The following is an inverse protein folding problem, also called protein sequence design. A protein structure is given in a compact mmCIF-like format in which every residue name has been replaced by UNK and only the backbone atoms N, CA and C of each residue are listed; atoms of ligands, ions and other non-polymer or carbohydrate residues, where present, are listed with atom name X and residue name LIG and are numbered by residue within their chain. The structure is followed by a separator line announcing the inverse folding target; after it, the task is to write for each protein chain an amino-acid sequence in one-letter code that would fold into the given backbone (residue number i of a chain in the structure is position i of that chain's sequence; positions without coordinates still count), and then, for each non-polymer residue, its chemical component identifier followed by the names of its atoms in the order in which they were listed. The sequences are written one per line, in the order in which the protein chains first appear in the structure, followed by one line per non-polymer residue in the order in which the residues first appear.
data_IF_718467135930
#
_entry.id   IF_718467135930
#
_cell.length_a   1.000
_cell.length_b   1.000
_cell.length_c   1.000
_cell.angle_alpha   90.00
_cell.angle_beta   90.00
_cell.angle_gamma   90.00
#
_symmetry.space_group_name_H-M   'P 1'
#
loop_
_entity.id
_entity.type
_entity.pdbx_description
1 polymer ?
2 water ?
#
# COMPACT_ATOMS: atom_id res chain seq x y z
N UNK A 11 -11.51 13.54 -12.70
CA UNK A 11 -11.43 13.54 -14.15
C UNK A 11 -10.89 12.25 -14.71
N UNK A 12 -10.48 11.33 -13.84
CA UNK A 12 -9.77 10.14 -14.27
C UNK A 12 -8.27 10.33 -14.39
N UNK A 13 -7.79 11.56 -14.25
CA UNK A 13 -6.36 11.84 -14.26
C UNK A 13 -5.82 11.80 -12.83
N UNK A 14 -4.79 10.98 -12.59
CA UNK A 14 -4.13 10.94 -11.30
C UNK A 14 -3.59 12.30 -10.89
N UNK A 15 -3.27 13.16 -11.87
CA UNK A 15 -2.78 14.51 -11.59
C UNK A 15 -3.83 15.37 -10.94
N UNK A 16 -5.09 15.03 -11.09
CA UNK A 16 -6.19 15.84 -10.62
C UNK A 16 -6.88 15.22 -9.42
N UNK A 17 -6.53 13.98 -9.08
CA UNK A 17 -7.23 13.26 -8.02
C UNK A 17 -6.91 13.87 -6.67
N UNK A 18 -7.88 13.77 -5.77
CA UNK A 18 -7.70 14.29 -4.42
C UNK A 18 -7.98 13.26 -3.34
N UNK A 19 -8.23 12.01 -3.70
CA UNK A 19 -8.37 11.00 -2.66
C UNK A 19 -8.09 9.61 -3.24
N UNK A 20 -7.87 8.67 -2.30
CA UNK A 20 -7.69 7.26 -2.65
C UNK A 20 -8.86 6.71 -3.46
N UNK A 21 -10.05 7.28 -3.27
CA UNK A 21 -11.27 6.70 -3.78
C UNK A 21 -11.44 6.91 -5.27
N UNK A 22 -10.58 7.70 -5.91
CA UNK A 22 -10.66 7.87 -7.36
C UNK A 22 -9.96 6.77 -8.12
N UNK A 23 -9.31 5.81 -7.46
CA UNK A 23 -8.48 4.83 -8.13
C UNK A 23 -9.08 3.44 -8.04
N UNK A 24 -8.64 2.58 -8.95
CA UNK A 24 -9.02 1.16 -8.97
C UNK A 24 -7.76 0.38 -9.25
N UNK A 25 -7.71 -0.87 -8.83
CA UNK A 25 -6.53 -1.70 -9.12
C UNK A 25 -6.98 -3.14 -9.07
N UNK A 26 -6.34 -4.04 -9.84
CA UNK A 26 -6.69 -5.47 -9.70
C UNK A 26 -6.16 -6.09 -8.41
N UNK A 27 -6.98 -6.93 -7.79
CA UNK A 27 -6.52 -7.70 -6.65
C UNK A 27 -5.59 -8.81 -7.13
N UNK A 28 -5.11 -9.58 -6.15
CA UNK A 28 -4.06 -10.58 -6.44
C UNK A 28 -4.59 -11.70 -7.31
N UNK A 29 -5.91 -11.90 -7.33
CA UNK A 29 -6.57 -12.89 -8.18
C UNK A 29 -6.94 -12.32 -9.52
N UNK A 30 -6.76 -11.02 -9.71
CA UNK A 30 -7.05 -10.35 -10.95
C UNK A 30 -8.40 -9.66 -11.02
N UNK A 31 -9.16 -9.63 -9.93
CA UNK A 31 -10.47 -8.97 -9.93
C UNK A 31 -10.23 -7.46 -9.76
N UNK A 32 -10.80 -6.63 -10.62
CA UNK A 32 -10.64 -5.18 -10.48
C UNK A 32 -11.37 -4.73 -9.23
N UNK A 33 -10.71 -3.93 -8.41
CA UNK A 33 -11.26 -3.40 -7.17
C UNK A 33 -11.33 -1.90 -7.32
N UNK A 34 -12.51 -1.33 -7.14
CA UNK A 34 -12.68 0.12 -7.04
C UNK A 34 -12.37 0.52 -5.60
N UNK A 35 -11.35 1.35 -5.39
CA UNK A 35 -10.86 1.63 -4.05
C UNK A 35 -11.78 2.54 -3.27
N UNK A 36 -12.85 3.04 -3.88
CA UNK A 36 -13.92 3.69 -3.11
C UNK A 36 -14.59 2.71 -2.17
N UNK A 37 -14.33 1.43 -2.29
CA UNK A 37 -14.83 0.49 -1.31
C UNK A 37 -14.30 0.77 0.09
N UNK A 38 -13.15 1.46 0.20
CA UNK A 38 -12.56 1.80 1.48
C UNK A 38 -13.04 3.14 2.04
N UNK A 39 -14.05 3.75 1.41
CA UNK A 39 -14.57 5.01 1.92
C UNK A 39 -14.93 4.87 3.41
N UNK A 40 -14.46 5.80 4.23
CA UNK A 40 -14.83 5.82 5.62
C UNK A 40 -14.04 4.89 6.48
N UNK A 41 -13.01 4.23 5.93
CA UNK A 41 -12.14 3.33 6.70
C UNK A 41 -10.75 3.94 6.86
N UNK A 42 -10.02 3.48 7.88
CA UNK A 42 -8.63 3.90 8.05
C UNK A 42 -7.76 2.95 7.26
N UNK A 43 -6.86 3.47 6.40
CA UNK A 43 -6.18 2.62 5.43
C UNK A 43 -4.67 2.76 5.57
N UNK A 44 -3.98 1.65 5.44
CA UNK A 44 -2.54 1.64 5.18
C UNK A 44 -2.33 1.04 3.79
N UNK A 45 -1.61 1.76 2.93
CA UNK A 45 -1.17 1.28 1.62
C UNK A 45 0.32 1.01 1.70
N UNK A 46 0.77 -0.14 1.25
CA UNK A 46 2.20 -0.44 1.28
C UNK A 46 2.60 -1.25 0.06
N UNK A 47 3.83 -1.04 -0.40
CA UNK A 47 4.41 -1.88 -1.44
C UNK A 47 5.21 -2.99 -0.77
N UNK A 48 4.99 -4.22 -1.20
CA UNK A 48 5.57 -5.38 -0.53
C UNK A 48 6.48 -6.15 -1.48
N UNK A 49 7.28 -7.06 -0.89
CA UNK A 49 8.17 -7.94 -1.65
C UNK A 49 8.45 -9.15 -0.78
N UNK A 50 8.71 -10.27 -1.43
CA UNK A 50 8.91 -11.52 -0.70
C UNK A 50 10.38 -11.80 -0.36
N UNK A 51 11.36 -11.16 -1.01
CA UNK A 51 12.78 -11.51 -0.85
C UNK A 51 13.61 -10.35 -0.31
N UNK A 52 13.04 -9.54 0.57
CA UNK A 52 13.66 -8.36 1.16
C UNK A 52 14.14 -8.73 2.56
N UNK A 53 15.27 -8.15 2.96
CA UNK A 53 15.73 -8.39 4.32
C UNK A 53 14.65 -8.11 5.35
N UNK A 54 13.77 -7.15 5.05
CA UNK A 54 12.77 -6.72 6.01
C UNK A 54 11.39 -7.30 5.71
N UNK A 55 11.31 -8.32 4.85
CA UNK A 55 10.03 -8.95 4.52
C UNK A 55 9.38 -9.52 5.77
N UNK A 56 10.15 -10.21 6.61
CA UNK A 56 9.53 -10.93 7.72
C UNK A 56 8.98 -9.94 8.74
N UNK A 57 9.76 -8.94 9.13
CA UNK A 57 9.27 -8.01 10.15
C UNK A 57 8.07 -7.21 9.62
N UNK A 58 8.11 -6.79 8.36
CA UNK A 58 6.96 -6.04 7.83
C UNK A 58 5.71 -6.88 7.75
N UNK A 59 5.79 -8.09 7.19
CA UNK A 59 4.59 -8.91 7.15
C UNK A 59 4.08 -9.23 8.55
N UNK A 60 4.97 -9.58 9.48
CA UNK A 60 4.51 -9.96 10.82
C UNK A 60 3.82 -8.81 11.51
N UNK A 61 4.37 -7.62 11.41
CA UNK A 61 3.81 -6.45 12.07
C UNK A 61 2.58 -5.89 11.34
N UNK A 62 2.50 -6.02 10.01
CA UNK A 62 1.25 -5.66 9.30
C UNK A 62 0.12 -6.59 9.73
N UNK A 63 0.38 -7.89 9.76
CA UNK A 63 -0.63 -8.82 10.25
C UNK A 63 -1.07 -8.46 11.65
N UNK A 64 -0.12 -8.12 12.53
CA UNK A 64 -0.48 -7.75 13.89
C UNK A 64 -1.36 -6.51 13.92
N UNK A 65 -1.03 -5.50 13.13
CA UNK A 65 -1.88 -4.32 13.10
C UNK A 65 -3.29 -4.67 12.62
N UNK A 66 -3.41 -5.54 11.63
CA UNK A 66 -4.73 -5.87 11.10
C UNK A 66 -5.51 -6.62 12.15
N UNK A 67 -4.86 -7.55 12.85
CA UNK A 67 -5.55 -8.30 13.90
C UNK A 67 -5.99 -7.41 15.04
N UNK A 68 -5.19 -6.42 15.40
CA UNK A 68 -5.54 -5.58 16.53
C UNK A 68 -6.61 -4.58 16.18
N UNK A 69 -6.63 -4.11 14.90
CA UNK A 69 -7.35 -2.90 14.57
C UNK A 69 -8.38 -3.04 13.45
N UNK A 70 -8.49 -4.20 12.84
CA UNK A 70 -9.54 -4.39 11.83
C UNK A 70 -10.90 -4.02 12.39
N UNK A 71 -11.13 -4.31 13.69
CA UNK A 71 -12.42 -4.00 14.30
C UNK A 71 -12.64 -2.52 14.46
N UNK A 72 -11.58 -1.70 14.34
CA UNK A 72 -11.74 -0.26 14.31
C UNK A 72 -11.87 0.28 12.89
N UNK A 73 -11.86 -0.60 11.91
CA UNK A 73 -11.93 -0.20 10.54
C UNK A 73 -10.62 -0.10 9.82
N UNK A 74 -9.53 -0.60 10.38
CA UNK A 74 -8.26 -0.56 9.66
C UNK A 74 -8.25 -1.57 8.53
N UNK A 75 -7.86 -1.10 7.36
CA UNK A 75 -7.70 -1.93 6.17
C UNK A 75 -6.28 -1.73 5.66
N UNK A 76 -5.64 -2.82 5.30
CA UNK A 76 -4.27 -2.76 4.77
C UNK A 76 -4.34 -3.24 3.33
N UNK A 77 -3.77 -2.44 2.42
CA UNK A 77 -3.75 -2.72 0.98
C UNK A 77 -2.30 -2.94 0.60
N UNK A 78 -1.98 -4.16 0.20
CA UNK A 78 -0.59 -4.54 -0.09
C UNK A 78 -0.39 -4.72 -1.59
N UNK A 79 0.58 -4.00 -2.15
CA UNK A 79 0.85 -4.00 -3.59
C UNK A 79 2.22 -4.61 -3.79
N UNK A 80 2.33 -5.83 -4.30
CA UNK A 80 3.64 -6.39 -4.63
C UNK A 80 4.32 -5.55 -5.69
N UNK A 81 5.65 -5.49 -5.62
CA UNK A 81 6.41 -4.70 -6.57
C UNK A 81 7.82 -5.26 -6.68
N UNK A 82 8.24 -5.49 -7.92
CA UNK A 82 9.54 -6.10 -8.23
C UNK A 82 10.62 -5.08 -8.63
N UNK A 83 10.42 -3.80 -8.34
CA UNK A 83 11.35 -2.79 -8.81
C UNK A 83 12.54 -2.58 -7.88
N UNK A 84 12.56 -3.20 -6.71
CA UNK A 84 13.56 -2.89 -5.68
C UNK A 84 14.41 -4.12 -5.40
N UNK A 85 15.50 -4.22 -6.17
CA UNK A 85 16.37 -5.38 -6.08
C UNK A 85 15.80 -6.66 -6.66
N UNK A 86 14.75 -6.57 -7.47
CA UNK A 86 14.05 -7.74 -8.02
C UNK A 86 13.66 -8.70 -6.91
N UNK A 87 13.08 -8.15 -5.84
CA UNK A 87 12.77 -8.94 -4.66
C UNK A 87 11.34 -9.40 -4.62
N UNK A 88 10.61 -9.20 -5.70
CA UNK A 88 9.28 -9.80 -5.87
C UNK A 88 9.19 -10.44 -7.26
N UNK A 89 9.99 -11.49 -7.52
CA UNK A 89 10.01 -12.08 -8.86
C UNK A 89 8.83 -12.98 -9.17
N UNK A 90 8.04 -13.38 -8.17
CA UNK A 90 7.00 -14.35 -8.40
C UNK A 90 5.85 -13.78 -9.21
N UNK A 91 5.18 -14.67 -9.93
CA UNK A 91 3.86 -14.36 -10.45
C UNK A 91 2.88 -14.04 -9.33
N UNK A 92 1.76 -13.44 -9.74
CA UNK A 92 0.70 -13.16 -8.77
C UNK A 92 0.27 -14.43 -8.06
N UNK A 93 0.17 -15.55 -8.80
CA UNK A 93 -0.21 -16.81 -8.18
C UNK A 93 0.83 -17.27 -7.18
N UNK A 94 2.12 -17.10 -7.49
CA UNK A 94 3.16 -17.40 -6.50
C UNK A 94 3.06 -16.49 -5.28
N UNK A 95 2.82 -15.19 -5.50
CA UNK A 95 2.78 -14.25 -4.37
C UNK A 95 1.59 -14.56 -3.48
N UNK A 96 0.48 -14.95 -4.09
CA UNK A 96 -0.68 -15.33 -3.29
C UNK A 96 -0.33 -16.46 -2.32
N UNK A 97 0.42 -17.46 -2.78
CA UNK A 97 0.80 -18.56 -1.90
C UNK A 97 1.71 -18.09 -0.77
N UNK A 98 2.59 -17.11 -1.05
CA UNK A 98 3.59 -16.67 -0.07
C UNK A 98 2.97 -16.02 1.16
N UNK A 99 1.95 -15.18 0.98
CA UNK A 99 1.46 -14.39 2.10
C UNK A 99 0.76 -15.23 3.16
N UNK A 100 0.26 -16.41 2.79
CA UNK A 100 -0.37 -17.31 3.75
C UNK A 100 0.61 -17.78 4.83
N UNK A 101 1.91 -17.85 4.51
CA UNK A 101 2.88 -18.21 5.54
C UNK A 101 2.84 -17.24 6.70
N UNK A 102 2.35 -16.03 6.46
CA UNK A 102 2.18 -15.04 7.51
C UNK A 102 0.73 -14.92 7.91
N UNK A 103 -0.11 -15.78 7.34
CA UNK A 103 -1.55 -15.81 7.58
C UNK A 103 -2.17 -14.46 7.25
N UNK A 104 -1.82 -13.93 6.08
CA UNK A 104 -2.32 -12.61 5.68
C UNK A 104 -3.81 -12.70 5.38
N UNK A 105 -4.59 -11.85 6.04
CA UNK A 105 -6.01 -11.73 5.80
C UNK A 105 -6.42 -10.34 5.37
N UNK A 106 -5.48 -9.40 5.27
CA UNK A 106 -5.79 -8.11 4.67
C UNK A 106 -5.77 -8.24 3.15
N UNK A 107 -5.85 -7.12 2.43
CA UNK A 107 -6.16 -7.14 1.01
C UNK A 107 -4.87 -7.14 0.19
N UNK A 108 -4.71 -8.13 -0.66
CA UNK A 108 -3.52 -8.24 -1.50
C UNK A 108 -3.90 -7.93 -2.94
N UNK A 109 -3.06 -7.18 -3.59
CA UNK A 109 -3.28 -6.71 -4.94
C UNK A 109 -2.29 -7.36 -5.89
N UNK A 110 -2.59 -7.28 -7.19
CA UNK A 110 -1.69 -7.77 -8.21
C UNK A 110 -0.42 -6.93 -8.23
N UNK A 111 0.68 -7.55 -8.64
CA UNK A 111 1.95 -6.86 -8.70
C UNK A 111 1.88 -5.67 -9.66
N UNK A 112 2.55 -4.58 -9.27
CA UNK A 112 2.57 -3.31 -10.01
C UNK A 112 3.97 -2.71 -10.00
N UNK A 113 4.16 -1.70 -10.81
CA UNK A 113 5.24 -0.74 -10.64
C UNK A 113 4.71 0.42 -9.81
N UNK A 114 5.58 0.94 -8.96
CA UNK A 114 5.28 2.11 -8.15
C UNK A 114 6.02 3.36 -8.60
N UNK A 115 7.14 3.23 -9.28
CA UNK A 115 7.94 4.35 -9.79
C UNK A 115 8.04 4.24 -11.31
N UNK A 116 8.36 5.35 -11.94
CA UNK A 116 8.65 5.31 -13.37
C UNK A 116 7.43 5.36 -14.26
N UNK A 117 7.75 5.11 -15.55
CA UNK A 117 6.81 5.31 -16.64
C UNK A 117 5.59 4.40 -16.56
N UNK A 118 5.75 3.20 -16.04
CA UNK A 118 4.66 2.24 -15.96
C UNK A 118 4.03 2.20 -14.58
N UNK A 119 4.31 3.15 -13.70
CA UNK A 119 3.75 3.08 -12.34
C UNK A 119 2.22 3.14 -12.40
N UNK A 120 1.59 2.43 -11.50
CA UNK A 120 0.14 2.46 -11.43
C UNK A 120 -0.29 3.87 -11.04
N UNK A 121 -1.42 4.37 -11.58
CA UNK A 121 -1.78 5.77 -11.27
C UNK A 121 -2.00 6.05 -9.80
N UNK A 122 -2.45 5.07 -9.00
CA UNK A 122 -2.59 5.32 -7.58
C UNK A 122 -1.25 5.73 -6.98
N UNK A 123 -0.17 5.04 -7.40
CA UNK A 123 1.16 5.30 -6.85
C UNK A 123 1.78 6.58 -7.42
N UNK A 124 1.45 6.93 -8.67
CA UNK A 124 1.81 8.26 -9.17
C UNK A 124 1.21 9.32 -8.25
N UNK A 125 -0.06 9.16 -7.86
CA UNK A 125 -0.69 10.10 -6.97
C UNK A 125 -0.08 10.06 -5.56
N UNK A 126 0.12 8.86 -4.99
CA UNK A 126 0.69 8.77 -3.64
C UNK A 126 2.03 9.51 -3.54
N UNK A 127 2.87 9.39 -4.57
CA UNK A 127 4.18 10.05 -4.54
C UNK A 127 4.07 11.56 -4.57
N UNK A 128 2.95 12.13 -5.01
CA UNK A 128 2.81 13.58 -5.05
C UNK A 128 2.18 14.18 -3.80
N UNK A 129 1.88 13.40 -2.78
CA UNK A 129 0.83 13.81 -1.85
C UNK A 129 0.95 15.15 -1.12
N UNK A 130 2.02 15.46 -0.42
CA UNK A 130 2.14 16.83 0.09
C UNK A 130 2.34 17.83 -1.05
N UNK A 131 1.28 18.06 -1.84
CA UNK A 131 1.18 19.21 -2.75
C UNK A 131 2.11 19.11 -3.96
N UNK A 132 2.30 17.91 -4.50
CA UNK A 132 3.20 17.76 -5.63
C UNK A 132 2.65 18.38 -6.90
N UNK A 133 3.56 18.82 -7.77
CA UNK A 133 3.19 19.55 -8.98
C UNK A 133 3.08 18.66 -10.21
N UNK A 134 2.97 17.35 -10.03
CA UNK A 134 2.72 16.45 -11.15
C UNK A 134 3.95 16.02 -11.90
N UNK A 135 5.14 16.27 -11.36
CA UNK A 135 6.38 15.98 -12.05
C UNK A 135 7.10 14.76 -11.47
N UNK A 136 6.47 14.03 -10.56
CA UNK A 136 7.08 12.80 -10.07
C UNK A 136 7.10 12.64 -8.57
N UNK A 137 7.09 13.75 -7.84
CA UNK A 137 6.99 13.63 -6.40
C UNK A 137 8.21 12.99 -5.74
N UNK A 138 7.93 12.32 -4.63
CA UNK A 138 8.93 11.72 -3.76
C UNK A 138 9.01 10.24 -4.15
N UNK A 139 10.04 9.84 -4.90
CA UNK A 139 10.15 8.48 -5.43
C UNK A 139 10.07 7.46 -4.30
N UNK A 140 9.42 6.32 -4.56
CA UNK A 140 9.49 5.23 -3.59
C UNK A 140 10.91 4.70 -3.56
N UNK A 141 11.48 4.58 -2.37
CA UNK A 141 12.92 4.34 -2.27
C UNK A 141 13.30 2.87 -2.19
N UNK A 142 12.39 2.01 -1.69
CA UNK A 142 12.67 0.60 -1.56
C UNK A 142 11.37 -0.09 -1.18
N UNK A 143 11.46 -1.38 -0.99
CA UNK A 143 10.35 -2.17 -0.53
C UNK A 143 9.81 -1.67 0.79
N UNK A 144 8.51 -1.80 0.98
CA UNK A 144 7.85 -1.56 2.28
C UNK A 144 7.86 -0.09 2.65
N UNK A 145 7.56 0.79 1.70
CA UNK A 145 7.09 2.12 2.05
C UNK A 145 5.62 2.01 2.45
N UNK A 146 5.17 2.87 3.37
CA UNK A 146 3.79 2.80 3.84
C UNK A 146 3.18 4.19 3.81
N UNK A 147 1.90 4.25 3.49
CA UNK A 147 1.12 5.47 3.55
C UNK A 147 -0.07 5.23 4.46
N UNK A 148 -0.28 6.12 5.41
CA UNK A 148 -1.48 6.12 6.24
C UNK A 148 -2.48 7.10 5.64
N UNK A 149 -3.69 6.60 5.40
CA UNK A 149 -4.76 7.31 4.70
C UNK A 149 -5.98 7.39 5.63
N UNK A 150 -6.55 8.60 5.74
CA UNK A 150 -7.66 8.84 6.67
C UNK A 150 -8.99 8.37 6.08
N UNK A 151 -10.07 8.59 6.84
CA UNK A 151 -11.40 8.11 6.46
C UNK A 151 -12.03 8.91 5.34
N UNK A 152 -11.37 9.97 4.87
CA UNK A 152 -11.78 10.70 3.68
C UNK A 152 -10.85 10.42 2.51
N UNK A 153 -9.97 9.43 2.64
CA UNK A 153 -9.13 9.01 1.54
C UNK A 153 -7.91 9.87 1.33
N UNK A 154 -7.55 10.72 2.29
CA UNK A 154 -6.41 11.62 2.17
C UNK A 154 -5.18 11.00 2.82
N UNK A 155 -4.03 11.19 2.19
CA UNK A 155 -2.77 10.76 2.82
C UNK A 155 -2.48 11.66 4.02
N UNK A 156 -2.23 11.05 5.16
CA UNK A 156 -1.87 11.84 6.34
C UNK A 156 -0.44 11.65 6.78
N UNK A 157 0.20 10.55 6.42
CA UNK A 157 1.60 10.33 6.78
C UNK A 157 2.20 9.26 5.88
N UNK A 158 3.50 9.40 5.63
CA UNK A 158 4.27 8.43 4.88
C UNK A 158 5.37 7.91 5.79
N UNK A 159 5.66 6.64 5.69
CA UNK A 159 6.69 5.98 6.47
C UNK A 159 7.57 5.20 5.52
N UNK A 160 8.88 5.24 5.75
CA UNK A 160 9.79 4.70 4.78
C UNK A 160 10.10 3.24 5.00
N UNK A 161 10.90 2.70 4.08
CA UNK A 161 11.36 1.32 4.19
C UNK A 161 11.96 0.97 5.52
N UNK A 162 12.57 1.93 6.21
CA UNK A 162 13.22 1.67 7.49
C UNK A 162 12.29 1.78 8.69
N UNK A 163 11.06 2.26 8.50
CA UNK A 163 10.12 2.42 9.60
C UNK A 163 9.28 1.16 9.68
N UNK A 164 9.46 0.35 10.72
CA UNK A 164 8.70 -0.87 10.80
C UNK A 164 7.21 -0.53 11.00
N UNK A 165 6.30 -1.44 10.63
CA UNK A 165 4.86 -1.06 10.68
C UNK A 165 4.40 -0.57 12.05
N UNK A 166 5.03 -1.06 13.13
CA UNK A 166 4.67 -0.62 14.46
C UNK A 166 4.90 0.86 14.70
N UNK A 167 5.74 1.52 13.91
CA UNK A 167 5.83 2.97 13.99
C UNK A 167 4.46 3.64 13.72
N UNK A 168 3.66 3.07 12.81
CA UNK A 168 2.34 3.67 12.47
C UNK A 168 1.33 3.59 13.62
N UNK A 169 1.56 2.70 14.58
CA UNK A 169 0.55 2.40 15.60
C UNK A 169 0.11 3.64 16.39
N UNK A 170 1.07 4.48 16.85
CA UNK A 170 0.68 5.61 17.67
C UNK A 170 -0.07 6.66 16.89
N UNK A 171 -0.03 6.64 15.55
CA UNK A 171 -0.81 7.57 14.77
C UNK A 171 -2.22 7.07 14.51
N UNK A 172 -2.41 5.76 14.57
CA UNK A 172 -3.69 5.15 14.16
C UNK A 172 -4.90 5.72 14.90
N UNK A 173 -4.89 5.90 16.24
CA UNK A 173 -6.13 6.32 16.93
C UNK A 173 -6.62 7.68 16.52
N UNK A 174 -5.76 8.52 15.93
CA UNK A 174 -6.17 9.82 15.41
C UNK A 174 -7.12 9.71 14.24
N UNK A 175 -7.10 8.58 13.55
CA UNK A 175 -7.81 8.45 12.29
C UNK A 175 -8.85 7.37 12.30
N UNK A 176 -9.06 6.71 13.44
CA UNK A 176 -10.16 5.77 13.56
C UNK A 176 -11.47 6.52 13.64
#
# INVERSE_FOLDING_TARGET
MAHHHHHHVGTGDWRTATSLYEFSAPDIDGNMVDLSKYRGHTVIVTNVASQCGKTEVNYKQLVELHERYAERGLRILAFPCNQFGKQEPGSNAEIKEFMARYNVKFDMFAKIDVNGDSAHPLWKWLREQPNGKGIGGNAIKWNFTKFLIDKEGKVVKRYGPMDEPKVIEADLPKYF
#
